data_IF_053525119625
#
_entry.id   IF_053525119625
#
_cell.length_a   1.000
_cell.length_b   1.000
_cell.length_c   1.000
_cell.angle_alpha   90.00
_cell.angle_beta   90.00
_cell.angle_gamma   90.00
#
_symmetry.space_group_name_H-M   'P 1'
#
loop_
_entity.id
_entity.type
_entity.pdbx_description
1 polymer ?
#
# COMPACT_ATOMS: atom_id res chain seq x y z
N UNK A 1 20.10 -6.16 -0.62
CA UNK A 1 19.04 -6.27 0.83
C UNK A 1 19.67 -7.46 1.46
N UNK A 2 18.91 -6.97 2.69
CA UNK A 2 19.36 -7.84 3.83
C UNK A 2 18.20 -8.86 4.17
N UNK A 3 18.04 -10.37 4.66
CA UNK A 3 17.28 -11.26 4.76
C UNK A 3 16.19 -11.36 5.37
N UNK A 4 16.39 -10.06 6.67
CA UNK A 4 15.29 -9.63 7.09
C UNK A 4 14.28 -8.64 6.81
N UNK A 5 14.60 -7.76 6.37
CA UNK A 5 13.79 -6.74 5.19
C UNK A 5 13.20 -7.70 4.21
N UNK A 6 13.91 -8.28 3.60
CA UNK A 6 12.99 -9.20 2.63
C UNK A 6 11.50 -9.88 3.37
N UNK A 7 12.04 -10.31 4.57
CA UNK A 7 10.71 -10.98 4.94
C UNK A 7 10.01 -10.32 5.44
N UNK A 8 9.61 -8.97 6.20
CA UNK A 8 9.09 -8.03 6.34
C UNK A 8 8.28 -7.78 4.97
N UNK A 9 8.86 -7.34 4.02
CA UNK A 9 8.23 -6.76 3.11
C UNK A 9 7.20 -8.12 2.17
N UNK A 10 7.66 -9.27 2.66
CA UNK A 10 6.72 -10.08 2.36
C UNK A 10 5.57 -10.55 3.00
N UNK A 11 5.61 -10.71 4.22
CA UNK A 11 5.02 -10.22 5.23
C UNK A 11 3.81 -9.32 5.36
N UNK A 12 4.02 -8.16 4.89
CA UNK A 12 3.47 -6.59 4.57
C UNK A 12 2.32 -6.70 3.30
N UNK A 13 3.52 -7.92 2.39
CA UNK A 13 2.73 -7.65 0.96
C UNK A 13 1.44 -8.65 0.88
N UNK A 14 1.85 -9.83 1.30
CA UNK A 14 0.96 -10.77 1.34
C UNK A 14 -0.27 -10.78 2.77
N UNK A 15 -1.65 -10.38 1.71
CA UNK A 15 -3.05 -10.22 2.77
C UNK A 15 -3.07 -12.40 2.51
N UNK A 16 -2.70 -12.89 3.68
CA UNK A 16 -2.14 -14.59 4.05
C UNK A 16 -3.76 -15.30 2.80
N UNK A 17 -3.02 -15.64 1.94
CA UNK A 17 -3.36 -16.56 0.61
C UNK A 17 -4.63 -17.34 0.85
N UNK A 18 -5.38 -17.26 1.47
CA UNK A 18 -6.74 -18.12 1.97
C UNK A 18 -7.82 -17.43 2.77
N UNK A 19 -7.06 -16.14 3.30
CA UNK A 19 -8.16 -15.45 4.24
C UNK A 19 -8.16 -14.53 4.30
N UNK A 20 -7.23 -13.46 3.38
CA UNK A 20 -7.39 -11.82 3.41
C UNK A 20 -7.02 -10.86 4.52
N UNK A 21 -6.12 -11.78 5.78
CA UNK A 21 -6.30 -10.65 6.62
C UNK A 21 -5.60 -9.35 6.73
N UNK A 22 -5.83 -8.74 7.67
CA UNK A 22 -5.06 -7.22 7.34
C UNK A 22 -3.79 -7.66 8.32
N UNK A 23 -3.25 -7.00 8.35
CA UNK A 23 -1.46 -6.84 9.37
C UNK A 23 -2.43 -5.88 9.91
N UNK A 24 -1.89 -6.55 11.39
CA UNK A 24 -2.13 -5.30 12.77
C UNK A 24 -1.27 -4.29 12.61
N UNK A 25 -2.02 -3.45 13.13
CA UNK A 25 -1.43 -2.03 13.58
C UNK A 25 0.12 -2.19 14.19
N UNK A 26 0.24 -2.66 15.21
CA UNK A 26 1.30 -3.63 16.13
C UNK A 26 2.59 -4.07 15.22
N UNK A 27 2.31 -5.11 14.23
CA UNK A 27 2.51 -5.33 13.34
C UNK A 27 3.58 -4.48 12.66
N UNK A 28 2.48 -3.32 12.22
CA UNK A 28 3.50 -2.54 10.85
C UNK A 28 3.94 -1.68 11.43
N UNK A 29 3.97 -1.34 12.90
CA UNK A 29 4.62 -0.19 13.77
C UNK A 29 5.90 -1.04 13.69
N UNK A 30 5.79 -2.22 14.42
CA UNK A 30 7.15 -3.22 14.14
C UNK A 30 8.01 -3.51 13.24
N UNK A 31 7.19 -3.55 11.71
CA UNK A 31 7.79 -3.71 10.92
C UNK A 31 8.92 -1.96 10.35
N UNK A 32 8.65 -1.29 10.64
CA UNK A 32 8.58 0.23 10.65
C UNK A 32 10.11 0.12 11.01
N UNK A 33 10.60 -0.23 11.75
CA UNK A 33 11.82 0.33 12.33
C UNK A 33 13.31 -0.87 11.37
N UNK A 34 13.01 -1.45 10.25
CA UNK A 34 13.65 -2.23 9.91
C UNK A 34 13.43 -1.69 8.00
N UNK A 35 12.24 -0.88 7.89
CA UNK A 35 11.78 -0.53 6.64
C UNK A 35 12.84 1.14 6.47
N UNK A 36 12.90 1.05 5.09
CA UNK A 36 13.62 2.33 4.32
C UNK A 36 12.13 2.87 3.88
N UNK A 37 11.86 4.05 3.58
CA UNK A 37 10.78 4.60 2.95
C UNK A 37 10.85 4.00 1.43
N UNK A 38 12.10 3.44 0.82
CA UNK A 38 11.86 3.03 -0.51
C UNK A 38 11.72 1.47 -0.30
N UNK A 39 11.56 0.77 1.06
CA UNK A 39 11.00 -0.80 1.23
C UNK A 39 9.52 -0.49 1.59
N UNK A 40 9.13 0.41 1.67
CA UNK A 40 7.54 0.36 1.76
C UNK A 40 6.60 0.96 1.04
N UNK A 41 7.60 1.53 0.31
CA UNK A 41 6.82 2.23 -0.83
C UNK A 41 6.85 0.80 -2.25
N UNK A 42 7.85 -0.20 -1.81
CA UNK A 42 7.88 -1.28 -2.73
C UNK A 42 6.56 -2.49 -2.72
N UNK A 43 6.46 -2.31 -1.25
CA UNK A 43 5.33 -2.99 -0.38
C UNK A 43 3.70 -2.28 -1.06
N UNK A 44 3.54 -1.21 -0.87
CA UNK A 44 2.44 -0.36 -1.47
C UNK A 44 2.29 -0.99 -3.11
N UNK A 45 3.88 -0.90 -3.75
CA UNK A 45 3.16 -1.22 -5.46
C UNK A 45 3.27 -2.39 -5.83
N UNK A 46 3.86 -2.93 -4.82
CA UNK A 46 3.03 -4.65 -4.86
C UNK A 46 2.02 -5.19 -4.76
N UNK A 47 1.77 -4.80 -3.38
CA UNK A 47 -0.28 -4.70 -3.12
C UNK A 47 -0.58 -4.29 -3.64
N UNK A 48 -1.04 -2.99 -4.69
CA UNK A 48 -1.77 -2.38 -5.40
C UNK A 48 -1.29 -3.21 -7.10
N UNK A 49 -0.37 -4.12 -7.42
CA UNK A 49 -0.16 -4.66 -8.45
C UNK A 49 -1.09 -5.97 -8.10
N UNK A 50 -1.12 -6.34 -7.17
CA UNK A 50 -2.67 -7.49 -6.58
C UNK A 50 -3.66 -6.85 -6.51
N UNK A 51 -4.19 -5.81 -6.70
CA UNK A 51 -5.13 -4.97 -6.85
C UNK A 51 -5.91 -4.14 -5.08
N UNK A 52 -5.16 -4.97 -3.90
CA UNK A 52 -5.49 -4.64 -3.11
C UNK A 52 -4.74 -2.89 -1.95
N UNK A 53 -5.74 -2.30 -1.65
CA UNK A 53 -4.71 -1.71 -0.83
C UNK A 53 -3.72 -1.26 -0.55
N UNK A 54 -2.88 -0.39 -0.35
CA UNK A 54 -1.57 -0.10 -0.59
C UNK A 54 -1.51 -0.18 0.85
N UNK A 55 -2.60 0.15 1.60
CA UNK A 55 -2.08 0.65 3.59
C UNK A 55 -2.05 -1.10 3.88
N UNK A 56 -1.38 -1.71 4.36
CA UNK A 56 -0.88 -3.15 5.22
C UNK A 56 -1.94 -3.28 6.04
N UNK A 57 -2.97 -2.67 6.88
CA UNK A 57 -3.52 -2.63 7.76
C UNK A 57 -5.07 -2.82 7.09
N UNK A 58 -4.99 -2.74 5.49
CA UNK A 58 -6.47 -2.60 4.70
C UNK A 58 -6.41 -4.09 3.90
N UNK A 59 -7.90 -4.35 3.37
CA UNK A 59 -8.02 -5.53 2.68
C UNK A 59 -8.91 -4.92 1.81
N UNK A 60 -9.27 -4.04 1.45
CA UNK A 60 -10.26 -3.11 0.38
C UNK A 60 -9.47 -3.42 -0.73
N UNK A 61 -10.17 -3.25 -2.37
CA UNK A 61 -9.47 -3.42 -3.45
C UNK A 61 -9.15 -1.57 -3.65
N UNK A 62 -7.91 -1.40 -4.51
CA UNK A 62 -7.87 -0.67 -5.10
C UNK A 62 -8.74 0.45 -5.72
N UNK A 63 -9.06 1.87 -5.53
CA UNK A 63 -9.51 2.75 -6.34
C UNK A 63 -9.63 2.08 -8.13
N UNK A 64 -10.72 2.22 -8.88
CA UNK A 64 -10.40 2.17 -10.17
C UNK A 64 -10.92 3.50 -10.77
N UNK A 65 -10.03 4.34 -10.49
CA UNK A 65 -10.01 5.64 -10.97
C UNK A 65 -8.56 6.19 -12.08
N UNK A 66 -9.18 6.96 -13.14
CA UNK A 66 -7.91 7.63 -14.14
C UNK A 66 -6.92 7.94 -13.44
N UNK A 67 -5.39 8.00 -14.05
CA UNK A 67 -4.20 8.51 -13.36
C UNK A 67 -4.46 10.04 -13.58
N UNK A 68 -5.19 10.70 -14.25
CA UNK A 68 -5.36 11.97 -14.58
C UNK A 68 -6.81 12.48 -14.18
N UNK A 69 -7.10 13.72 -13.28
CA UNK A 69 -7.80 13.90 -13.42
C UNK A 69 -8.44 14.96 -14.03
N UNK A 70 -8.97 16.10 -14.82
CA UNK A 70 -9.52 17.34 -15.35
C UNK A 70 -9.83 17.83 -14.40
N UNK A 71 -9.55 19.72 -14.48
CA UNK A 71 -10.69 20.32 -12.95
C UNK A 71 -10.59 21.41 -13.73
N UNK A 72 -10.76 22.81 -13.16
CA UNK A 72 -11.09 23.84 -14.69
C UNK A 72 -9.25 24.53 -14.54
N UNK A 73 -9.49 24.16 -15.67
CA UNK A 73 -7.73 24.54 -15.88
C UNK A 73 -6.67 23.63 -15.21
N UNK A 74 -6.76 22.92 -14.89
CA UNK A 74 -5.59 22.34 -13.79
C UNK A 74 -5.92 20.67 -14.54
N UNK A 75 -4.72 19.65 -14.78
CA UNK A 75 -4.92 18.42 -14.67
C UNK A 75 -4.20 18.03 -13.43
N UNK A 76 -5.05 16.92 -12.36
CA UNK A 76 -4.17 16.69 -11.52
C UNK A 76 -4.14 15.13 -11.47
N UNK A 77 -2.63 14.92 -11.29
CA UNK A 77 -2.19 13.02 -11.29
C UNK A 77 -2.68 12.40 -9.67
N UNK A 78 -3.19 11.48 -10.26
CA UNK A 78 -3.80 10.64 -9.06
C UNK A 78 -3.17 9.63 -8.89
N UNK A 79 -1.96 9.26 -9.19
CA UNK A 79 -1.00 8.08 -9.12
C UNK A 79 -1.01 7.21 -8.32
N UNK A 80 -0.75 8.37 -6.60
CA UNK A 80 -1.01 7.75 -5.31
C UNK A 80 -2.01 7.05 -4.80
N UNK A 81 -3.52 8.08 -5.61
CA UNK A 81 -4.39 7.71 -4.99
C UNK A 81 -4.99 6.20 -5.68
N UNK A 82 -4.51 5.78 -6.35
CA UNK A 82 -4.82 4.75 -7.33
C UNK A 82 -4.12 3.16 -6.59
N UNK A 83 -3.49 3.41 -5.64
CA UNK A 83 -2.83 2.72 -5.16
C UNK A 83 -3.28 2.02 -3.30
N UNK A 84 -4.47 2.90 -3.59
CA UNK A 84 -5.31 2.98 -1.85
C UNK A 84 -6.80 3.02 -2.49
N UNK A 85 -7.45 2.46 -1.26
CA UNK A 85 -9.07 2.21 -1.89
C UNK A 85 -9.52 3.53 -1.41
N UNK A 86 -8.83 4.62 -0.59
CA UNK A 86 -9.35 5.42 -0.42
C UNK A 86 -8.21 6.80 0.00
N UNK A 87 -8.38 8.09 -0.02
CA UNK A 87 -7.72 9.18 0.26
C UNK A 87 -7.44 8.86 1.68
N UNK A 88 -8.40 8.43 2.75
CA UNK A 88 -7.78 8.17 4.39
C UNK A 88 -6.84 7.02 4.63
N UNK A 89 -7.00 6.31 3.46
CA UNK A 89 -6.17 5.04 3.35
C UNK A 89 -4.29 5.96 3.12
N UNK A 90 -4.52 6.55 2.00
CA UNK A 90 -3.21 7.26 1.22
C UNK A 90 -2.63 7.87 2.64
N UNK A 91 -3.79 8.94 3.51
CA UNK A 91 -3.14 9.49 4.35
C UNK A 91 -2.62 9.64 5.42
N UNK A 92 -2.71 7.96 6.06
CA UNK A 92 -2.81 7.23 6.93
C UNK A 92 -1.38 6.20 6.80
N UNK A 93 -1.22 6.18 5.86
CA UNK A 93 -0.11 4.95 4.68
C UNK A 93 0.93 5.38 5.85
#
# INVERSE_FOLDING_TARGET
>A
MDDRTYKIQMTLIEPCSTHRQPVSKIALRKAAAYLEPHHYQDVVTERANMGVCGYPTCIKDVLKISKYRPSTGKIYDQSNLQQYCSEECLLAS
#
